data_IF_505687592436
#
_entry.id   IF_505687592436
#
_cell.length_a   1.000
_cell.length_b   1.000
_cell.length_c   1.000
_cell.angle_alpha   90.00
_cell.angle_beta   90.00
_cell.angle_gamma   90.00
#
_symmetry.space_group_name_H-M   'P 1'
#
loop_
_entity.id
_entity.type
_entity.pdbx_description
1 polymer ?
#
# COMPACT_ATOMS: atom_id res chain seq x y z
N UNK A 1 -35.73 25.04 -22.27
CA UNK A 1 -35.16 24.58 -20.82
C UNK A 1 -33.77 24.43 -20.25
N UNK A 2 -32.87 25.16 -19.43
CA UNK A 2 -31.67 25.04 -19.50
C UNK A 2 -31.41 23.64 -18.86
N UNK A 3 -31.05 22.79 -19.29
CA UNK A 3 -30.72 21.29 -18.88
C UNK A 3 -29.52 21.58 -17.96
N UNK A 4 -30.08 20.93 -16.35
CA UNK A 4 -29.10 21.39 -15.19
C UNK A 4 -28.16 19.77 -15.04
N UNK A 5 -27.48 19.78 -15.51
CA UNK A 5 -26.27 18.61 -14.83
C UNK A 5 -26.51 18.32 -13.88
N UNK A 6 -26.16 16.72 -13.45
CA UNK A 6 -26.65 16.72 -12.20
C UNK A 6 -25.19 17.14 -11.67
N UNK A 7 -25.04 18.03 -10.42
CA UNK A 7 -24.20 18.28 -9.31
C UNK A 7 -23.57 17.07 -8.96
N UNK A 8 -22.37 16.75 -9.17
CA UNK A 8 -21.87 15.65 -8.30
C UNK A 8 -21.60 15.92 -6.85
N UNK A 9 -22.82 15.40 -6.23
CA UNK A 9 -22.05 15.65 -4.57
C UNK A 9 -20.86 14.65 -4.17
N UNK A 10 -19.34 15.93 -4.28
CA UNK A 10 -18.51 15.66 -3.58
C UNK A 10 -18.27 14.17 -2.52
N UNK A 11 -17.75 12.59 -3.34
CA UNK A 11 -17.72 11.73 -1.91
C UNK A 11 -16.55 12.01 -1.44
N UNK A 12 -16.46 11.82 -0.24
CA UNK A 12 -15.52 12.07 0.47
C UNK A 12 -13.85 11.48 -0.29
N UNK A 13 -13.07 11.91 0.16
CA UNK A 13 -11.59 11.40 -0.72
C UNK A 13 -10.92 10.51 -0.45
N UNK A 14 -10.55 9.43 -0.86
CA UNK A 14 -10.38 8.10 -0.71
C UNK A 14 -8.99 8.64 0.20
N UNK A 15 -8.21 9.32 -0.10
CA UNK A 15 -6.56 9.47 0.45
C UNK A 15 -6.02 10.80 0.25
N UNK A 16 -5.17 11.03 0.77
CA UNK A 16 -4.92 12.80 1.26
C UNK A 16 -3.35 13.14 1.26
N UNK A 17 -2.90 14.25 0.52
CA UNK A 17 -1.63 14.40 0.15
C UNK A 17 -1.13 15.22 1.62
N UNK A 18 0.00 14.33 2.29
CA UNK A 18 0.15 14.77 3.62
C UNK A 18 1.29 15.99 3.86
N UNK A 19 2.23 16.02 2.24
CA UNK A 19 3.57 16.96 1.87
C UNK A 19 3.47 16.82 0.53
N UNK A 20 3.93 18.05 -0.03
CA UNK A 20 3.90 17.95 -1.20
C UNK A 20 2.99 19.11 -2.07
N UNK A 21 3.15 19.27 -2.97
CA UNK A 21 2.13 19.61 -3.82
C UNK A 21 1.78 19.53 -5.88
N UNK A 22 1.65 17.98 -5.57
CA UNK A 22 1.55 17.44 -7.12
C UNK A 22 0.48 17.99 -7.77
N UNK A 23 1.00 18.16 -9.26
CA UNK A 23 -0.33 17.82 -10.27
C UNK A 23 -1.34 17.33 -10.34
N UNK A 24 -2.36 17.59 -11.17
CA UNK A 24 -3.03 16.87 -11.37
C UNK A 24 -2.72 15.23 -11.84
N UNK A 25 -1.91 15.40 -13.04
CA UNK A 25 -1.61 14.23 -14.12
C UNK A 25 -0.83 12.93 -13.03
N UNK A 26 0.24 14.10 -11.80
CA UNK A 26 0.51 12.78 -10.96
C UNK A 26 -0.09 11.96 -9.71
N UNK A 27 -1.02 12.91 -9.73
CA UNK A 27 -2.11 12.23 -9.23
C UNK A 27 -3.01 11.31 -9.51
N UNK A 28 -3.25 11.20 -10.97
CA UNK A 28 -4.18 10.17 -11.89
C UNK A 28 -3.12 9.11 -11.90
N UNK A 29 -1.72 9.41 -12.21
CA UNK A 29 -0.56 8.20 -12.91
C UNK A 29 -0.70 7.71 -11.08
N UNK A 30 -0.51 7.62 -10.07
CA UNK A 30 -0.29 7.47 -9.04
C UNK A 30 -1.59 6.51 -8.65
N UNK A 31 -3.25 6.88 -8.71
CA UNK A 31 -3.93 6.27 -8.53
C UNK A 31 -4.48 4.99 -9.47
N UNK A 32 -3.83 5.00 -10.79
CA UNK A 32 -3.96 4.38 -12.14
C UNK A 32 -2.91 3.04 -11.29
N UNK A 33 -1.83 3.69 -10.72
CA UNK A 33 -0.90 2.38 -10.12
C UNK A 33 -1.34 1.80 -9.37
N UNK A 34 -2.10 2.58 -8.13
CA UNK A 34 -2.92 1.86 -6.95
C UNK A 34 -4.06 0.78 -7.27
N UNK A 35 -4.95 1.26 -8.31
CA UNK A 35 -5.55 0.47 -8.80
C UNK A 35 -5.13 -0.98 -9.50
N UNK A 36 -3.88 -0.75 -10.18
CA UNK A 36 -3.45 -2.05 -10.61
C UNK A 36 -2.76 -2.87 -9.38
N UNK A 37 -3.15 -2.37 -8.07
CA UNK A 37 -2.24 -3.38 -7.11
C UNK A 37 -2.80 -3.76 -6.74
N UNK A 38 -4.78 -3.40 -6.74
CA UNK A 38 -5.60 -4.01 -6.06
C UNK A 38 -5.76 -5.61 -6.52
N UNK A 39 -5.31 -6.60 -7.20
CA UNK A 39 -4.93 -7.41 -7.61
C UNK A 39 -5.07 -8.83 -6.53
N UNK A 40 -5.63 -10.06 -7.19
CA UNK A 40 -5.66 -10.88 -5.99
C UNK A 40 -4.09 -11.05 -5.67
N UNK A 41 -4.00 -11.60 -4.08
CA UNK A 41 -2.67 -11.30 -3.67
C UNK A 41 -2.09 -12.98 -3.90
N UNK A 42 -0.88 -13.23 -4.05
CA UNK A 42 0.03 -14.24 -4.73
C UNK A 42 -0.11 -15.07 -3.14
N UNK A 43 -0.28 -16.50 -3.04
CA UNK A 43 -0.45 -17.02 -2.26
C UNK A 43 0.85 -16.75 -1.27
N UNK A 44 0.48 -16.87 0.15
CA UNK A 44 1.67 -16.40 1.11
C UNK A 44 2.60 -17.88 1.28
N UNK A 45 3.80 -17.45 0.86
CA UNK A 45 4.64 -19.12 1.65
C UNK A 45 4.53 -19.01 2.70
N UNK A 46 4.70 -20.63 2.95
CA UNK A 46 4.50 -20.85 4.01
C UNK A 46 5.25 -20.33 5.63
N UNK A 47 5.00 -19.83 6.92
CA UNK A 47 5.62 -19.17 7.46
C UNK A 47 6.47 -19.75 8.45
N UNK A 48 7.49 -19.26 8.28
CA UNK A 48 9.05 -20.16 9.22
C UNK A 48 8.51 -20.54 10.56
N UNK A 49 9.29 -21.70 11.21
CA UNK A 49 9.01 -22.11 11.89
C UNK A 49 9.46 -21.24 13.08
N UNK A 50 8.79 -21.52 14.98
CA UNK A 50 9.74 -20.44 15.88
C UNK A 50 11.12 -20.97 16.16
N UNK A 51 11.70 -22.11 15.74
CA UNK A 51 12.88 -22.46 16.17
C UNK A 51 13.82 -21.79 14.78
N UNK A 52 13.05 -21.98 13.43
CA UNK A 52 13.84 -21.11 12.20
C UNK A 52 14.03 -19.59 12.91
N UNK A 53 13.22 -18.92 13.38
CA UNK A 53 12.81 -17.90 13.89
C UNK A 53 14.09 -17.47 14.76
N UNK A 54 14.35 -18.23 16.01
CA UNK A 54 14.89 -17.98 17.02
C UNK A 54 17.04 -18.27 16.60
N UNK A 55 16.69 -19.15 15.70
CA UNK A 55 18.12 -19.44 15.14
C UNK A 55 18.58 -18.20 14.65
N UNK A 56 17.72 -17.55 13.63
CA UNK A 56 18.72 -16.24 12.78
C UNK A 56 18.50 -15.07 13.25
N UNK A 57 17.74 -14.65 14.51
CA UNK A 57 17.76 -13.92 15.52
C UNK A 57 19.49 -13.68 16.31
N UNK A 58 19.45 -15.39 16.71
CA UNK A 58 21.07 -15.84 17.60
C UNK A 58 21.64 -15.29 16.35
N UNK A 59 22.03 -15.51 15.36
CA UNK A 59 22.89 -14.93 14.39
C UNK A 59 22.62 -13.86 13.73
N UNK A 60 21.81 -12.61 14.13
CA UNK A 60 21.42 -11.32 13.64
C UNK A 60 21.32 -10.86 12.68
N UNK A 61 20.63 -11.91 11.69
CA UNK A 61 20.71 -11.64 9.91
C UNK A 61 19.56 -10.69 9.97
N UNK A 62 19.77 -9.75 8.91
CA UNK A 62 19.02 -8.85 8.48
C UNK A 62 17.27 -9.49 8.43
N UNK A 63 16.59 -8.24 8.57
CA UNK A 63 15.35 -8.90 8.75
C UNK A 63 14.63 -9.50 7.11
N UNK A 64 14.08 -10.71 7.03
CA UNK A 64 13.51 -11.16 5.76
C UNK A 64 13.14 -10.16 4.52
N UNK A 65 13.18 -9.79 3.92
CA UNK A 65 12.32 -8.72 2.84
C UNK A 65 11.47 -9.94 2.38
N UNK A 66 10.19 -8.59 2.36
CA UNK A 66 8.93 -9.35 1.56
C UNK A 66 7.30 -9.04 1.99
N UNK A 67 6.46 -9.11 1.68
CA UNK A 67 5.30 -8.43 1.50
C UNK A 67 5.03 -8.36 3.54
N UNK A 68 4.51 -7.00 3.62
CA UNK A 68 4.54 -6.94 5.38
C UNK A 68 5.73 -6.81 6.15
N UNK A 69 6.91 -7.16 5.62
CA UNK A 69 8.58 -7.11 6.30
C UNK A 69 8.60 -5.68 6.99
N UNK A 70 8.01 -4.47 6.66
CA UNK A 70 8.24 -3.11 7.39
C UNK A 70 7.30 -3.11 8.61
N UNK A 71 6.18 -4.04 9.03
CA UNK A 71 5.61 -4.02 9.76
C UNK A 71 6.40 -4.42 11.48
N UNK A 72 7.66 -5.12 11.17
CA UNK A 72 8.90 -5.16 11.43
C UNK A 72 9.75 -4.39 12.14
N UNK A 73 9.80 -3.56 11.07
CA UNK A 73 10.78 -1.94 10.97
C UNK A 73 10.20 -1.26 11.65
N UNK A 74 9.08 -0.85 12.88
CA UNK A 74 8.82 0.01 13.34
C UNK A 74 10.01 0.47 14.34
N UNK A 75 10.42 1.54 14.46
CA UNK A 75 11.81 2.30 15.28
C UNK A 75 11.03 2.35 16.27
#
# INVERSE_FOLDING_TARGET
MPVVEPAETPTAPLFSVVKGQPNAEELAALAAVVLTLGGPAPAKPAAPSVRHWVRRQQLRLAPSPGPGAWKRSHG
#
